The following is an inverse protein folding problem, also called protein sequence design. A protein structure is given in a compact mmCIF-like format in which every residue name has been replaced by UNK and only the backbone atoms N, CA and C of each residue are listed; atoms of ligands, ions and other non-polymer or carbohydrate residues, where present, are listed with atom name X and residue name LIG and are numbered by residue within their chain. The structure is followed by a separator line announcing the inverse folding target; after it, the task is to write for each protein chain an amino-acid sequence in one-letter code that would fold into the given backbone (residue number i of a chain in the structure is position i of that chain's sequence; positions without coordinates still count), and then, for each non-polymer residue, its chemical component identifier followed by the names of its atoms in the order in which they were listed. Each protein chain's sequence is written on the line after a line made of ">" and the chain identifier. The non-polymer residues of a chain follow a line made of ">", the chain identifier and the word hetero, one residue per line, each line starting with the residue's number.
data_IF_817882007417
#
_entry.id   IF_817882007417
#
_cell.length_a   1.000
_cell.length_b   1.000
_cell.length_c   1.000
_cell.angle_alpha   90.00
_cell.angle_beta   90.00
_cell.angle_gamma   90.00
#
_symmetry.space_group_name_H-M   'P 1'
#
loop_
_entity.id
_entity.type
_entity.pdbx_description
1 polymer ?
#
# COMPACT_ATOMS: atom_id res chain seq x y z
N UNK A 1 3.33 -1.92 26.47
CA UNK A 1 4.60 -1.64 25.60
C UNK A 1 4.89 -2.96 25.01
N UNK A 2 4.96 -4.03 25.17
CA UNK A 2 4.97 -5.13 24.59
C UNK A 2 4.38 -5.55 23.37
N UNK A 3 2.65 -5.12 23.83
CA UNK A 3 1.61 -5.42 22.62
C UNK A 3 1.98 -4.22 21.72
N UNK A 4 2.22 -3.19 22.15
CA UNK A 4 2.50 -1.97 20.79
C UNK A 4 4.11 -3.04 19.90
N UNK A 5 4.66 -2.83 20.58
CA UNK A 5 5.83 -3.92 19.13
C UNK A 5 5.87 -4.99 18.82
N UNK A 6 4.64 -5.59 19.16
CA UNK A 6 4.01 -7.01 18.69
C UNK A 6 3.25 -6.63 17.22
N UNK A 7 2.41 -5.58 17.58
CA UNK A 7 1.64 -4.78 16.58
C UNK A 7 2.24 -3.57 15.23
N UNK A 8 3.74 -3.26 16.00
CA UNK A 8 4.16 -2.66 14.99
C UNK A 8 5.40 -4.01 13.99
N UNK A 9 5.51 -5.21 14.59
CA UNK A 9 6.21 -6.69 14.00
C UNK A 9 5.17 -6.93 12.79
N UNK A 10 3.93 -6.97 12.83
CA UNK A 10 2.54 -7.62 12.17
C UNK A 10 2.51 -6.40 10.84
N UNK A 11 2.50 -5.25 11.46
CA UNK A 11 2.11 -4.16 10.45
C UNK A 11 3.68 -3.86 9.40
N UNK A 12 4.96 -4.17 10.16
CA UNK A 12 6.08 -4.26 8.87
C UNK A 12 5.75 -5.65 8.27
N UNK A 13 5.16 -6.43 8.98
CA UNK A 13 5.00 -7.69 7.75
C UNK A 13 3.95 -7.55 7.03
N UNK A 14 3.15 -6.58 7.06
CA UNK A 14 2.11 -6.20 6.01
C UNK A 14 2.50 -5.05 5.03
N UNK A 15 3.21 -4.44 5.72
CA UNK A 15 3.68 -3.40 4.60
C UNK A 15 4.55 -4.40 3.58
N UNK A 16 5.89 -5.09 4.03
CA UNK A 16 6.59 -5.54 3.42
C UNK A 16 5.81 -6.54 2.24
N UNK A 17 5.11 -7.51 2.62
CA UNK A 17 4.11 -8.08 1.42
C UNK A 17 3.63 -7.00 0.89
N UNK A 18 2.55 -6.29 0.95
CA UNK A 18 2.05 -5.04 0.51
C UNK A 18 3.50 -4.88 -0.74
N UNK A 19 4.58 -4.20 -0.23
CA UNK A 19 5.47 -3.98 -1.25
C UNK A 19 5.92 -4.82 -2.12
N UNK A 20 6.09 -6.02 -1.38
CA UNK A 20 6.44 -6.93 -2.84
C UNK A 20 5.44 -7.26 -3.49
N UNK A 21 3.97 -7.50 -3.44
CA UNK A 21 2.88 -7.16 -4.24
C UNK A 21 3.29 -6.32 -5.32
N UNK A 22 3.29 -5.28 -4.90
CA UNK A 22 3.34 -4.11 -5.99
C UNK A 22 4.66 -4.27 -6.75
N UNK A 23 5.62 -4.62 -5.87
CA UNK A 23 7.32 -5.33 -7.28
C UNK A 23 7.24 -6.24 -8.16
N UNK A 24 6.48 -7.01 -7.88
CA UNK A 24 5.72 -8.40 -8.54
C UNK A 24 4.98 -7.85 -9.85
N UNK A 25 4.29 -7.07 -9.18
CA UNK A 25 3.52 -6.59 -10.10
C UNK A 25 4.18 -5.59 -11.48
N UNK A 26 5.25 -4.68 -10.83
CA UNK A 26 6.21 -3.59 -11.64
C UNK A 26 7.03 -4.77 -12.62
N UNK A 27 7.88 -6.03 -11.85
CA UNK A 27 8.47 -6.75 -12.47
C UNK A 27 8.12 -7.40 -13.88
N UNK A 28 7.22 -7.57 -14.19
CA UNK A 28 7.25 -7.98 -16.03
C UNK A 28 7.28 -6.32 -16.50
N UNK A 29 7.01 -5.33 -16.77
CA UNK A 29 7.25 -4.50 -17.32
C UNK A 29 8.77 -3.87 -16.94
N UNK A 30 9.02 -3.91 -15.96
CA UNK A 30 10.79 -3.82 -16.01
C UNK A 30 11.81 -4.57 -16.61
N UNK A 31 11.70 -5.50 -16.93
CA UNK A 31 11.99 -7.26 -17.37
C UNK A 31 12.17 -7.58 -18.26
N UNK A 32 11.12 -8.05 -18.42
CA UNK A 32 9.99 -9.08 -19.42
C UNK A 32 9.48 -8.20 -20.70
N UNK A 33 9.87 -7.39 -21.02
CA UNK A 33 9.11 -6.26 -21.78
C UNK A 33 7.49 -6.27 -21.70
N UNK A 34 7.21 -6.64 -20.62
CA UNK A 34 5.53 -6.75 -21.05
C UNK A 34 4.99 -5.43 -21.71
N UNK A 35 3.95 -5.46 -22.75
CA UNK A 35 3.50 -4.36 -23.13
C UNK A 35 2.27 -4.08 -22.05
N UNK A 36 1.92 -2.71 -21.19
CA UNK A 36 0.87 -2.51 -20.43
C UNK A 36 -0.42 -2.12 -21.35
N UNK A 37 -0.42 -3.08 -21.95
CA UNK A 37 -2.03 -3.65 -23.00
C UNK A 37 -3.14 -3.95 -21.59
N UNK A 38 -4.17 -2.92 -21.89
CA UNK A 38 -4.92 -3.46 -20.67
C UNK A 38 -5.44 -5.48 -21.69
N UNK A 39 -5.73 -6.50 -20.67
CA UNK A 39 -5.53 -7.79 -21.08
C UNK A 39 -7.23 -7.75 -21.82
N UNK A 40 -7.35 -8.26 -22.52
CA UNK A 40 -8.76 -8.71 -23.63
C UNK A 40 -9.75 -8.89 -22.58
N UNK A 41 -10.80 -8.50 -22.28
CA UNK A 41 -12.23 -8.77 -21.05
C UNK A 41 -13.30 -8.51 -21.60
N UNK A 42 -14.17 -8.46 -20.78
CA UNK A 42 -15.59 -8.00 -21.04
C UNK A 42 -16.39 -7.50 -19.68
N UNK A 43 -16.93 -7.10 -19.79
CA UNK A 43 -18.26 -6.26 -18.81
C UNK A 43 -19.48 -7.39 -19.37
N UNK A 44 -19.76 -7.83 -17.78
CA UNK A 44 -20.78 -8.88 -17.46
C UNK A 44 -21.94 -8.54 -16.82
N UNK A 45 -21.69 -7.47 -16.00
CA UNK A 45 -22.59 -6.08 -15.52
C UNK A 45 -21.69 -5.28 -15.64
N UNK A 46 -22.79 -3.75 -15.31
CA UNK A 46 -22.15 -2.67 -15.77
C UNK A 46 -21.23 -2.46 -14.45
N UNK A 47 -20.66 -3.32 -13.95
CA UNK A 47 -19.56 -2.91 -12.41
C UNK A 47 -18.22 -4.19 -12.65
N UNK A 48 -19.03 -5.25 -13.38
CA UNK A 48 -18.25 -6.64 -13.56
C UNK A 48 -17.41 -6.49 -14.45
N UNK A 49 -16.31 -6.64 -14.69
CA UNK A 49 -14.96 -6.85 -15.80
C UNK A 49 -14.66 -8.18 -15.95
N UNK A 50 -14.63 -9.20 -16.49
CA UNK A 50 -13.98 -10.44 -16.46
C UNK A 50 -12.96 -10.60 -17.72
N UNK A 51 -11.69 -11.29 -17.25
CA UNK A 51 -10.67 -11.31 -18.38
C UNK A 51 -10.89 -12.63 -19.22
N UNK A 52 -10.48 -12.42 -20.29
CA UNK A 52 -10.79 -13.27 -21.44
C UNK A 52 -9.64 -14.82 -20.73
N UNK A 53 -8.42 -14.20 -20.58
CA UNK A 53 -7.27 -15.41 -20.55
C UNK A 53 -7.09 -15.60 -18.43
N UNK A 54 -8.07 -16.68 -18.11
CA UNK A 54 -7.85 -17.40 -17.06
C UNK A 54 -6.32 -17.05 -16.33
N UNK A 55 -5.43 -17.35 -16.88
CA UNK A 55 -4.09 -17.54 -16.43
C UNK A 55 -3.85 -15.61 -15.99
N UNK A 56 -3.97 -15.04 -16.65
CA UNK A 56 -3.43 -13.99 -16.67
C UNK A 56 -4.71 -13.11 -15.19
N UNK A 57 -5.61 -13.43 -15.70
CA UNK A 57 -6.60 -13.03 -14.74
C UNK A 57 -6.19 -13.83 -13.42
N UNK A 58 -5.55 -14.93 -13.04
CA UNK A 58 -5.38 -15.54 -11.83
C UNK A 58 -3.96 -14.77 -11.34
N UNK A 59 -3.05 -13.98 -12.53
CA UNK A 59 -1.57 -13.65 -11.51
C UNK A 59 -2.22 -12.09 -11.65
N UNK A 60 -2.95 -11.19 -12.09
CA UNK A 60 -3.46 -10.20 -11.93
C UNK A 60 -4.39 -10.27 -10.57
N UNK A 61 -5.16 -10.99 -10.21
CA UNK A 61 -5.85 -11.17 -9.10
C UNK A 61 -4.90 -11.33 -7.52
N UNK A 62 -3.86 -12.48 -7.94
CA UNK A 62 -3.34 -13.12 -6.65
C UNK A 62 -2.30 -12.08 -6.21
N UNK A 63 -1.70 -11.24 -7.24
CA UNK A 63 -0.82 -10.20 -6.63
C UNK A 63 -1.48 -9.10 -6.13
N UNK A 64 -2.84 -8.49 -6.68
CA UNK A 64 -3.37 -7.55 -5.74
C UNK A 64 -4.08 -7.93 -4.81
N UNK A 65 -4.71 -9.19 -4.79
CA UNK A 65 -4.92 -9.75 -3.13
C UNK A 65 -4.09 -9.69 -2.10
N UNK A 66 -2.73 -9.87 -2.23
CA UNK A 66 -1.49 -9.99 -1.46
C UNK A 66 -0.98 -8.39 -1.29
N UNK A 67 -1.48 -7.68 -2.12
CA UNK A 67 -0.85 -6.49 -1.82
C UNK A 67 -2.07 -5.60 -0.84
N UNK A 68 -3.34 -5.51 -1.23
CA UNK A 68 -4.65 -5.93 -0.49
C UNK A 68 -4.40 -6.04 0.75
N UNK A 69 -4.09 -7.47 1.02
CA UNK A 69 -4.02 -7.56 2.57
C UNK A 69 -3.15 -7.55 3.29
N UNK A 70 -1.84 -6.98 2.29
CA UNK A 70 -0.81 -6.68 3.33
C UNK A 70 -1.03 -5.09 3.79
N UNK A 71 -1.46 -4.18 2.72
CA UNK A 71 -1.86 -3.17 3.55
C UNK A 71 -3.27 -2.92 4.41
N UNK A 72 -3.94 -3.84 4.75
CA UNK A 72 -5.08 -3.93 5.66
C UNK A 72 -4.05 -4.51 6.97
N UNK A 73 -3.69 -5.45 6.70
CA UNK A 73 -3.02 -5.98 7.82
C UNK A 73 -1.89 -4.86 8.30
N UNK A 74 -1.53 -3.76 7.68
CA UNK A 74 -0.29 -2.92 8.29
C UNK A 74 -1.02 -1.73 8.92
N UNK A 75 -2.10 -1.02 8.15
CA UNK A 75 -3.12 -0.23 8.55
C UNK A 75 -3.16 -0.62 10.46
N UNK A 76 -4.28 -1.78 10.20
CA UNK A 76 -4.69 -2.29 11.13
C UNK A 76 -3.78 -2.37 12.32
N UNK A 77 -2.65 -2.98 11.73
CA UNK A 77 -1.68 -3.34 12.83
C UNK A 77 -1.10 -2.03 13.83
N UNK A 78 -1.14 -0.56 13.27
CA UNK A 78 -0.34 0.43 13.23
C UNK A 78 -2.02 1.19 14.37
N UNK A 79 -3.16 0.76 13.82
CA UNK A 79 -4.18 1.41 14.38
C UNK A 79 -4.03 0.66 15.86
N UNK A 80 -3.74 -0.83 15.92
CA UNK A 80 -3.34 -1.48 17.28
C UNK A 80 -2.35 -0.98 17.92
N UNK A 81 -1.08 -0.85 17.35
CA UNK A 81 -0.04 0.02 17.84
C UNK A 81 -0.63 1.15 18.70
N UNK A 82 -1.25 1.91 18.13
CA UNK A 82 -1.54 3.66 18.47
C UNK A 82 0.08 3.94 18.03
N UNK A 83 0.46 3.69 17.10
CA UNK A 83 1.74 4.40 16.00
C UNK A 83 1.86 4.46 14.89
N UNK A 84 2.04 5.21 13.91
CA UNK A 84 2.93 6.57 14.47
C UNK A 84 2.11 7.77 14.94
N UNK A 85 1.05 7.71 14.66
CA UNK A 85 0.33 8.92 15.07
C UNK A 85 -0.36 9.48 16.60
N UNK A 86 -0.15 8.54 17.76
CA UNK A 86 -1.00 8.48 18.72
C UNK A 86 -2.73 8.40 18.74
N UNK A 87 -2.91 9.26 19.77
CA UNK A 87 -4.38 9.92 19.74
C UNK A 87 -5.23 9.28 18.23
N UNK A 88 -4.96 10.38 17.35
CA UNK A 88 -5.32 10.26 16.01
C UNK A 88 -5.39 8.70 15.18
N UNK A 89 -5.79 7.94 15.29
CA UNK A 89 -5.73 6.76 15.39
C UNK A 89 -6.98 6.55 13.92
N UNK A 90 -7.69 7.15 14.16
CA UNK A 90 -8.81 7.78 12.86
C UNK A 90 -8.56 7.60 11.69
N UNK A 91 -7.49 8.59 11.92
CA UNK A 91 -6.59 9.36 9.90
C UNK A 91 -6.38 7.26 9.69
N UNK A 92 -5.96 6.37 10.05
CA UNK A 92 -5.83 5.02 9.76
C UNK A 92 -7.35 4.26 9.29
N UNK A 93 -8.13 5.15 9.31
CA UNK A 93 -9.52 4.57 8.59
C UNK A 93 -9.82 4.13 7.12
N UNK A 94 -8.82 5.91 6.52
CA UNK A 94 -8.49 6.18 5.03
C UNK A 94 -8.02 4.86 4.74
N UNK A 95 -6.76 4.82 5.11
CA UNK A 95 -6.09 3.87 3.72
C UNK A 95 -6.78 2.35 4.08
N UNK A 96 -7.01 2.05 5.53
CA UNK A 96 -7.85 1.06 4.94
C UNK A 96 -8.85 0.93 4.23
N UNK A 97 -9.60 1.52 4.43
CA UNK A 97 -10.53 2.06 3.03
C UNK A 97 -10.07 1.68 1.81
N UNK A 98 -8.72 2.39 1.63
CA UNK A 98 -8.05 2.08 0.59
C UNK A 98 -7.91 0.72 0.18
N UNK A 99 -6.95 0.09 0.96
CA UNK A 99 -6.66 -1.27 0.69
C UNK A 99 -7.88 -2.04 0.82
N UNK A 100 -9.05 -2.02 1.38
CA UNK A 100 -10.49 -2.58 0.76
C UNK A 100 -11.08 -2.45 -0.64
N UNK A 101 -10.48 -1.08 -1.16
CA UNK A 101 -11.18 -0.95 -2.41
C UNK A 101 -10.12 -1.80 -3.02
N UNK A 102 -8.71 -2.01 -2.69
CA UNK A 102 -8.28 -2.47 -3.64
C UNK A 102 -8.55 -4.13 -3.88
N UNK A 103 -9.08 -4.52 -3.11
CA UNK A 103 -9.08 -5.75 -2.63
C UNK A 103 -10.53 -5.98 -3.53
N UNK A 104 -11.03 -5.15 -3.11
CA UNK A 104 -12.77 -5.09 -4.25
C UNK A 104 -12.60 -4.86 -5.47
N UNK A 105 -11.61 -4.37 -6.17
CA UNK A 105 -11.17 -4.28 -7.47
C UNK A 105 -10.71 -5.46 -8.42
N UNK A 106 -10.10 -6.34 -7.05
CA UNK A 106 -9.60 -7.82 -7.89
C UNK A 106 -11.32 -8.25 -8.35
N UNK A 107 -12.55 -8.39 -7.78
CA UNK A 107 -13.61 -9.11 -8.00
C UNK A 107 -14.47 -7.87 -9.19
N UNK A 108 -14.71 -6.91 -8.61
CA UNK A 108 -15.90 -6.16 -8.96
C UNK A 108 -14.87 -4.76 -9.56
N UNK A 109 -13.99 -4.49 -9.98
CA UNK A 109 -13.89 -3.29 -11.29
C UNK A 109 -12.43 -2.57 -11.40
N UNK A 110 -12.26 -2.22 -12.13
CA UNK A 110 -11.80 -0.98 -12.55
C UNK A 110 -11.51 0.36 -12.03
N UNK A 111 -12.83 0.80 -11.43
CA UNK A 111 -12.68 2.17 -10.63
C UNK A 111 -12.09 2.08 -9.15
N UNK A 112 -12.25 0.70 -8.95
CA UNK A 112 -11.84 0.82 -7.12
C UNK A 112 -10.41 0.27 -7.70
N UNK A 113 -9.21 -0.05 -8.02
CA UNK A 113 -8.11 0.33 -8.38
C UNK A 113 -7.76 2.02 -8.23
N UNK A 114 -7.65 2.73 -9.08
CA UNK A 114 -7.65 4.27 -9.11
C UNK A 114 -7.88 5.03 -7.46
N UNK A 115 -9.19 3.88 -7.12
CA UNK A 115 -10.08 4.77 -6.00
C UNK A 115 -8.99 4.26 -4.80
N UNK A 116 -8.64 2.94 -4.61
CA UNK A 116 -7.58 2.35 -3.59
C UNK A 116 -6.46 3.08 -3.79
N UNK A 117 -5.80 3.53 -4.71
CA UNK A 117 -4.53 4.23 -4.71
C UNK A 117 -4.65 5.24 -4.40
N UNK A 118 -5.80 6.35 -4.18
CA UNK A 118 -5.95 7.44 -4.34
C UNK A 118 -6.35 7.69 -2.54
N UNK A 119 -7.09 6.71 -2.13
CA UNK A 119 -7.70 6.76 -0.62
C UNK A 119 -6.18 6.11 0.37
N UNK A 120 -5.48 5.15 0.16
CA UNK A 120 -4.04 5.08 0.84
C UNK A 120 -3.18 6.17 0.82
N UNK A 121 -3.07 6.65 -0.84
CA UNK A 121 -2.23 8.01 -0.71
C UNK A 121 -2.12 9.13 0.01
N UNK A 122 -3.95 9.56 -0.04
CA UNK A 122 -4.24 10.50 0.96
C UNK A 122 -4.78 10.18 2.01
N UNK A 123 -4.90 8.82 2.82
CA UNK A 123 -4.58 8.57 3.88
C UNK A 123 -3.68 8.60 4.55
N UNK A 124 -2.68 7.87 3.61
CA UNK A 124 -1.12 8.06 4.02
C UNK A 124 -0.38 9.15 4.62
N UNK A 125 -0.71 9.99 3.33
CA UNK A 125 -0.30 11.93 3.98
C UNK A 125 -0.66 12.09 5.08
N UNK A 126 -1.87 11.80 5.31
CA UNK A 126 -2.59 11.98 6.51
C UNK A 126 -1.98 11.93 7.65
N UNK A 127 -1.54 10.35 7.51
CA UNK A 127 -1.09 9.38 8.56
C UNK A 127 0.46 10.55 8.98
N UNK A 128 1.38 10.75 7.69
CA UNK A 128 2.79 11.05 7.62
C UNK A 128 2.70 12.45 8.31
N UNK A 129 1.83 13.45 8.00
CA UNK A 129 1.40 14.38 8.43
C UNK A 129 1.26 14.60 10.52
N UNK A 130 0.70 13.71 10.60
CA UNK A 130 0.04 13.32 12.05
C UNK A 130 1.22 12.66 12.74
N UNK A 131 2.21 12.17 12.15
CA UNK A 131 3.46 11.28 12.55
C UNK A 131 4.97 12.51 12.68
N UNK A 132 4.42 13.21 12.04
CA UNK A 132 5.51 14.42 12.08
C UNK A 132 5.30 14.58 13.04
N UNK A 133 3.95 15.83 13.41
CA UNK A 133 3.58 16.27 14.54
C UNK A 133 3.74 15.69 15.63
N UNK A 134 3.41 14.33 15.59
CA UNK A 134 3.13 13.47 16.62
C UNK A 134 4.54 13.36 17.44
N UNK A 135 6.10 13.13 16.75
CA UNK A 135 7.48 12.88 17.28
C UNK A 135 7.38 11.74 17.68
N UNK A 136 6.83 10.54 17.62
CA UNK A 136 6.64 9.37 18.36
C UNK A 136 7.71 8.67 17.84
N UNK A 137 7.97 8.71 16.64
CA UNK A 137 8.94 8.04 15.73
C UNK A 137 10.33 9.11 15.65
N UNK A 138 11.10 8.37 15.95
CA UNK A 138 12.64 9.58 15.45
C UNK A 138 13.09 9.75 13.82
N UNK A 139 13.99 10.28 13.46
CA UNK A 139 14.59 10.00 12.08
C UNK A 139 14.05 10.17 11.22
N UNK A 140 14.38 9.38 10.18
CA UNK A 140 13.66 8.97 8.81
C UNK A 140 12.74 8.09 9.25
N UNK A 141 12.81 7.80 9.85
CA UNK A 141 11.36 6.68 10.10
C UNK A 141 9.99 7.40 9.97
N UNK A 142 9.91 8.44 10.55
CA UNK A 142 8.58 9.63 10.97
C UNK A 142 8.04 10.17 9.58
N UNK A 143 8.95 9.91 8.24
CA UNK A 143 8.95 10.68 7.15
C UNK A 143 8.04 8.95 6.02
N UNK A 144 8.28 7.89 6.53
CA UNK A 144 8.06 7.14 5.65
C UNK A 144 6.61 6.98 5.77
N UNK A 145 5.45 7.45 6.03
CA UNK A 145 4.12 6.87 5.89
C UNK A 145 4.20 8.19 5.02
N UNK A 146 4.00 9.46 4.90
CA UNK A 146 4.13 10.52 4.00
C UNK A 146 4.88 9.93 2.83
N UNK A 147 5.91 9.80 2.45
CA UNK A 147 6.48 9.41 1.24
C UNK A 147 5.87 8.22 0.36
N UNK A 148 5.19 7.48 1.60
CA UNK A 148 4.17 6.19 0.51
C UNK A 148 2.70 7.07 -0.31
N UNK A 149 2.43 8.05 0.84
CA UNK A 149 0.98 8.49 0.88
C UNK A 149 1.35 9.67 -0.54
N UNK A 150 2.24 9.90 -0.80
CA UNK A 150 3.05 11.36 -1.85
C UNK A 150 3.23 10.42 -2.65
N UNK A 151 3.47 9.25 -2.99
CA UNK A 151 3.98 8.81 -4.13
C UNK A 151 2.56 7.68 -5.31
N UNK A 152 1.51 8.39 -5.18
CA UNK A 152 0.52 8.38 -6.38
C UNK A 152 0.41 9.62 -6.69
N UNK A 153 0.60 10.95 -5.99
CA UNK A 153 -0.12 12.15 -6.59
C UNK A 153 1.37 12.56 -7.18
N UNK A 154 2.41 12.55 -6.76
CA UNK A 154 4.00 12.51 -7.40
C UNK A 154 3.90 12.15 -8.86
N UNK A 155 3.53 10.37 -8.94
CA UNK A 155 4.16 10.05 -9.85
C UNK A 155 2.88 9.30 -10.69
N UNK A 156 2.19 8.80 -9.87
CA UNK A 156 1.68 7.61 -11.01
C UNK A 156 -0.08 8.66 -11.58
N UNK A 157 -0.40 9.13 -10.49
CA UNK A 157 -1.76 10.28 -11.46
C UNK A 157 -0.91 11.24 -12.45
N UNK A 158 0.19 11.99 -12.40
CA UNK A 158 0.68 13.00 -13.35
C UNK A 158 0.74 12.20 -14.67
N UNK A 159 1.83 11.05 -14.40
CA UNK A 159 2.05 10.07 -15.93
C UNK A 159 0.86 9.18 -16.24
N UNK A 160 -0.24 9.38 -15.65
CA UNK A 160 -1.62 8.91 -16.11
C UNK A 160 -2.43 9.67 -16.72
N UNK A 161 -2.69 10.83 -16.23
CA UNK A 161 -2.84 12.28 -16.88
C UNK A 161 -1.63 12.53 -18.29
N UNK A 162 -1.04 12.73 -18.18
CA UNK A 162 0.11 12.77 -19.17
C UNK A 162 0.25 12.21 -20.12
N UNK A 163 -0.09 10.93 -20.20
CA UNK A 163 0.20 9.83 -20.98
C UNK A 163 -1.00 9.35 -21.56
N UNK A 164 -2.19 9.80 -21.03
CA UNK A 164 -3.16 8.78 -21.36
C UNK A 164 -3.31 7.52 -21.17
N UNK A 165 -2.00 6.64 -20.83
CA UNK A 165 -1.77 5.33 -20.86
C UNK A 165 -1.47 4.88 -18.99
N UNK A 166 -1.89 3.70 -18.93
CA UNK A 166 -2.12 2.83 -17.23
C UNK A 166 -0.56 3.14 -16.96
N UNK A 167 0.13 3.91 -16.17
CA UNK A 167 1.57 4.18 -15.46
C UNK A 167 1.97 2.15 -14.81
N UNK A 168 1.74 1.27 -15.46
CA UNK A 168 2.15 0.10 -14.90
C UNK A 168 3.39 0.01 -14.06
N UNK A 169 4.59 0.41 -14.92
CA UNK A 169 6.02 0.03 -14.00
C UNK A 169 6.02 1.29 -12.83
N UNK A 170 5.57 1.89 -13.15
CA UNK A 170 5.22 3.29 -12.31
C UNK A 170 4.89 2.47 -10.97
N UNK A 171 3.84 1.88 -11.21
CA UNK A 171 3.06 1.45 -10.09
C UNK A 171 3.49 0.19 -9.22
N UNK A 172 4.53 -0.37 -10.18
CA UNK A 172 5.48 -1.41 -9.49
C UNK A 172 6.44 -0.75 -8.40
N UNK A 173 6.83 0.20 -8.79
CA UNK A 173 7.89 1.21 -7.95
C UNK A 173 7.38 1.50 -6.56
N UNK A 174 6.26 1.67 -6.75
CA UNK A 174 5.66 2.68 -5.42
C UNK A 174 5.74 1.34 -4.20
N UNK A 175 5.83 -0.36 -4.73
CA UNK A 175 6.63 -0.84 -3.60
C UNK A 175 7.53 -0.57 -2.94
N UNK A 176 8.47 0.06 -3.13
CA UNK A 176 9.40 0.58 -2.36
C UNK A 176 9.09 1.87 -1.26
N UNK A 177 8.28 2.25 -1.72
CA UNK A 177 8.11 3.32 -0.52
C UNK A 177 7.23 2.05 0.87
N UNK A 178 6.27 1.27 0.35
CA UNK A 178 5.57 0.51 1.08
C UNK A 178 6.83 -0.54 1.81
N UNK A 179 7.97 -0.53 1.58
CA UNK A 179 9.12 -1.20 1.99
C UNK A 179 9.64 -0.87 2.77
N UNK A 180 10.00 0.35 2.55
CA UNK A 180 10.28 1.64 3.41
C UNK A 180 9.74 1.81 4.88
N UNK A 181 8.07 1.84 4.83
CA UNK A 181 7.41 1.65 6.01
C UNK A 181 7.62 0.62 6.54
N UNK A 182 7.42 -0.80 5.65
CA UNK A 182 7.81 -1.84 6.56
C UNK A 182 9.11 -1.84 7.76
N UNK A 183 10.32 -1.88 6.73
CA UNK A 183 11.58 -1.73 7.42
C UNK A 183 11.30 -0.73 8.71
N UNK A 184 10.85 0.73 8.65
CA UNK A 184 10.72 1.60 9.83
C UNK A 184 9.98 1.15 10.69
N UNK A 185 9.01 0.52 10.42
CA UNK A 185 8.08 0.18 11.57
C UNK A 185 8.48 -1.59 12.04
N UNK A 186 9.86 -1.78 11.80
CA UNK A 186 10.34 -3.22 12.16
C UNK A 186 11.30 -2.57 13.17
N UNK A 187 12.56 -1.82 12.62
CA UNK A 187 13.14 -1.39 13.49
C UNK A 187 12.46 -0.48 14.75
N UNK A 188 11.73 0.57 14.67
CA UNK A 188 10.80 1.07 15.74
C UNK A 188 10.13 -0.41 16.65
N UNK A 189 9.91 -1.69 16.35
CA UNK A 189 9.35 -2.46 17.10
C UNK A 189 10.86 -3.00 17.97
N UNK A 190 11.74 -2.57 17.24
CA UNK A 190 13.19 -3.33 18.17
C UNK A 190 13.36 -2.60 18.97
N UNK A 191 13.43 -1.24 19.20
CA UNK A 191 13.74 0.03 19.90
C UNK A 191 12.88 -0.02 21.45
N UNK A 192 11.42 -0.12 20.65
CA UNK A 192 10.51 0.13 21.97
C UNK A 192 11.29 -1.42 22.72
N UNK A 193 11.38 -2.57 22.15
CA UNK A 193 11.75 -3.76 23.24
C UNK A 193 13.35 -3.43 23.76
N UNK A 194 14.35 -3.49 22.85
CA UNK A 194 15.63 -2.78 23.51
C UNK A 194 15.56 -1.74 24.76
N UNK A 195 14.32 -0.68 25.10
CA UNK A 195 13.96 0.30 26.16
C UNK A 195 13.14 -0.44 27.39
N UNK A 196 12.88 -2.02 27.14
CA UNK A 196 12.46 -2.54 28.17
C UNK A 196 13.32 -3.58 28.86
N UNK A 197 14.53 -4.23 28.05
CA UNK A 197 15.48 -4.27 28.51
C UNK A 197 16.78 -4.17 29.44
N UNK A 198 16.26 -2.73 29.31
CA UNK A 198 17.60 -1.99 29.83
C UNK A 198 16.65 -1.39 31.39
#
# INVERSE_FOLDING_TARGET
>A
MEKSAMYLRRAAIGYLLAGSGFLLFGFPFWFLHAVDKMPAGRFILPFFFVLDDPLAAFQASWMQVLTSLGLLVGAVSFWQAGEPIGPKRTLLIVPMAGALSYLLAVWILLPFAPMGAFLNGLGMILVGYASIKAAIWTDWKRYTPLIAGLFPFVFMFPLRFLTGARPAAVIGLWGFAWILLGIASWLRSREIKAVQLA
#
